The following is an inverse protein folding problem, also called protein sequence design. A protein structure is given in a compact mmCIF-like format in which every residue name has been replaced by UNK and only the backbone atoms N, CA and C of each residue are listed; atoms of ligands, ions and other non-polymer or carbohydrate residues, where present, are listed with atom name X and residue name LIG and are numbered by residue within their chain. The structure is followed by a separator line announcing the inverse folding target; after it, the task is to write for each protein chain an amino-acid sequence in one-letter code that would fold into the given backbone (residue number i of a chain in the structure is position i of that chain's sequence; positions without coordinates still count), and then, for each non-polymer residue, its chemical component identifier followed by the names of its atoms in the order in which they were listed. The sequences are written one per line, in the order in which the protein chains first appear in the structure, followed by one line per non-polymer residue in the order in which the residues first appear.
data_IF_423244644872
#
_entry.id   IF_423244644872
#
_cell.length_a   1.000
_cell.length_b   1.000
_cell.length_c   1.000
_cell.angle_alpha   90.00
_cell.angle_beta   90.00
_cell.angle_gamma   90.00
#
_symmetry.space_group_name_H-M   'P 1'
#
loop_
_entity.id
_entity.type
_entity.pdbx_description
1 polymer ?
#
# COMPACT_ATOMS: atom_id res chain seq x y z
N UNK A 1 -6.68 -4.26 -18.28
CA UNK A 1 -7.68 -4.78 -17.25
C UNK A 1 -8.78 -5.42 -17.28
N UNK A 2 -9.95 -4.49 -17.95
CA UNK A 2 -11.15 -4.90 -18.10
C UNK A 2 -11.45 -6.06 -19.35
N UNK A 3 -10.46 -5.74 -20.26
CA UNK A 3 -10.57 -7.27 -21.21
C UNK A 3 -10.06 -9.07 -20.84
N UNK A 4 -8.98 -8.69 -19.66
CA UNK A 4 -8.99 -9.90 -18.77
C UNK A 4 -10.15 -10.39 -18.04
N UNK A 5 -10.77 -9.33 -17.38
CA UNK A 5 -11.70 -9.78 -16.58
C UNK A 5 -13.18 -10.11 -17.58
N UNK A 6 -13.37 -10.09 -18.65
CA UNK A 6 -14.02 -10.41 -19.89
C UNK A 6 -13.97 -11.66 -20.30
N UNK A 7 -12.41 -12.04 -20.68
CA UNK A 7 -12.05 -13.08 -20.65
C UNK A 7 -12.39 -14.41 -19.49
N UNK A 8 -11.93 -14.05 -18.60
CA UNK A 8 -12.28 -14.71 -17.41
C UNK A 8 -13.21 -15.08 -17.56
N UNK A 9 -14.51 -14.23 -17.27
CA UNK A 9 -15.98 -14.09 -17.18
C UNK A 9 -16.66 -15.35 -18.28
N UNK A 10 -16.13 -15.20 -19.22
CA UNK A 10 -17.16 -15.48 -20.82
C UNK A 10 -16.01 -17.33 -20.43
N UNK A 11 -15.13 -17.46 -20.02
CA UNK A 11 -14.13 -18.67 -20.00
C UNK A 11 -14.74 -19.55 -19.29
N UNK A 12 -15.07 -18.62 -17.65
CA UNK A 12 -14.92 -19.83 -16.73
C UNK A 12 -15.55 -19.20 -15.54
N UNK A 13 -16.37 -18.02 -15.58
CA UNK A 13 -16.71 -17.03 -14.42
C UNK A 13 -16.09 -17.06 -13.30
N UNK A 14 -14.73 -16.81 -13.81
CA UNK A 14 -13.84 -16.46 -12.64
C UNK A 14 -13.69 -17.91 -12.05
N UNK A 15 -13.58 -19.05 -12.56
CA UNK A 15 -13.27 -20.25 -11.60
C UNK A 15 -11.83 -20.71 -12.36
N UNK A 16 -11.65 -21.31 -11.29
CA UNK A 16 -9.99 -22.37 -11.75
C UNK A 16 -10.61 -23.23 -12.43
N UNK A 17 -10.94 -23.76 -13.04
CA UNK A 17 -11.49 -25.12 -13.73
C UNK A 17 -10.73 -26.22 -13.66
N UNK A 18 -11.14 -27.22 -13.64
CA UNK A 18 -9.92 -29.01 -14.04
C UNK A 18 -10.77 -29.51 -15.20
N UNK A 19 -11.24 -28.63 -16.03
CA UNK A 19 -12.34 -29.69 -17.24
C UNK A 19 -12.99 -28.23 -18.35
N UNK A 20 -12.57 -28.47 -19.27
CA UNK A 20 -13.46 -27.12 -20.37
C UNK A 20 -13.64 -28.35 -21.23
N UNK A 21 -14.21 -27.64 -22.66
CA UNK A 21 -13.71 -28.16 -24.28
C UNK A 21 -12.75 -28.56 -24.13
N UNK A 22 -12.55 -30.07 -24.50
CA UNK A 22 -11.60 -30.71 -24.86
C UNK A 22 -10.47 -30.84 -23.94
N UNK A 23 -9.66 -30.55 -24.21
CA UNK A 23 -8.30 -30.53 -22.76
C UNK A 23 -8.00 -29.34 -22.11
N UNK A 24 -9.25 -28.04 -22.69
CA UNK A 24 -9.19 -26.77 -21.94
C UNK A 24 -9.29 -26.81 -20.47
N UNK A 25 -8.06 -26.08 -19.30
CA UNK A 25 -7.99 -26.07 -18.15
C UNK A 25 -8.01 -24.47 -17.50
N UNK A 26 -8.45 -24.20 -16.38
CA UNK A 26 -8.03 -23.01 -16.08
C UNK A 26 -9.03 -22.07 -15.90
N UNK A 27 -8.38 -20.38 -15.30
CA UNK A 27 -9.39 -19.56 -15.64
C UNK A 27 -9.77 -18.95 -16.89
N UNK A 28 -8.71 -18.91 -18.03
CA UNK A 28 -8.52 -18.34 -19.22
C UNK A 28 -9.25 -20.02 -19.66
N UNK A 29 -9.36 -21.08 -20.12
CA UNK A 29 -9.35 -22.27 -20.64
C UNK A 29 -8.35 -22.32 -20.99
N UNK A 30 -7.06 -22.21 -21.27
CA UNK A 30 -5.92 -22.52 -21.61
C UNK A 30 -5.58 -24.18 -22.51
N UNK A 31 -4.92 -24.10 -23.91
CA UNK A 31 -5.31 -25.45 -24.40
C UNK A 31 -3.50 -25.95 -24.18
N UNK A 32 -3.51 -27.57 -24.23
CA UNK A 32 -2.22 -28.05 -23.70
C UNK A 32 -0.92 -27.80 -24.44
N UNK A 33 -0.89 -26.60 -25.46
CA UNK A 33 0.01 -26.75 -26.49
C UNK A 33 0.11 -24.83 -25.68
N UNK A 34 -0.19 -24.90 -24.73
CA UNK A 34 -0.05 -23.21 -23.85
C UNK A 34 0.33 -23.95 -22.44
N UNK A 35 0.66 -25.33 -22.31
CA UNK A 35 1.57 -25.45 -21.06
C UNK A 35 1.09 -26.96 -20.54
N UNK A 36 1.97 -27.27 -19.54
CA UNK A 36 1.90 -28.37 -18.93
C UNK A 36 -0.05 -28.33 -18.16
N UNK A 37 -0.51 -29.09 -18.08
CA UNK A 37 -2.03 -29.21 -16.65
C UNK A 37 -1.60 -28.47 -15.95
N UNK A 38 -0.94 -28.90 -14.86
CA UNK A 38 -0.30 -27.72 -13.64
C UNK A 38 -0.18 -26.45 -14.15
N UNK A 39 0.73 -25.90 -15.01
CA UNK A 39 0.85 -24.30 -15.23
C UNK A 39 -0.04 -24.34 -15.35
N UNK A 40 -1.19 -24.89 -16.35
CA UNK A 40 -2.64 -23.91 -16.63
C UNK A 40 -3.38 -23.24 -15.53
N UNK A 41 -3.27 -24.75 -14.85
CA UNK A 41 -4.04 -24.50 -13.00
C UNK A 41 -3.77 -23.71 -12.50
N UNK A 42 -2.41 -23.08 -12.44
CA UNK A 42 -1.59 -21.88 -11.76
C UNK A 42 -2.26 -20.77 -12.30
N UNK A 43 -3.29 -20.25 -11.32
CA UNK A 43 -3.73 -18.71 -11.53
C UNK A 43 -2.48 -17.86 -11.95
N UNK A 44 -1.47 -17.67 -11.40
CA UNK A 44 -0.52 -17.30 -12.03
C UNK A 44 -0.03 -17.23 -13.40
N UNK A 45 0.69 -18.48 -13.54
CA UNK A 45 1.05 -18.64 -14.89
C UNK A 45 -0.39 -18.28 -16.11
N UNK A 46 -1.61 -18.40 -15.63
CA UNK A 46 -2.56 -18.00 -16.87
C UNK A 46 -3.05 -16.44 -16.95
N UNK A 47 -2.59 -16.12 -15.71
CA UNK A 47 -2.67 -14.62 -15.88
C UNK A 47 -1.58 -14.08 -16.45
N UNK A 48 -0.31 -14.41 -16.15
CA UNK A 48 0.93 -14.03 -17.39
C UNK A 48 1.24 -14.67 -18.56
N UNK A 49 0.14 -15.10 -18.78
CA UNK A 49 -0.22 -15.58 -19.98
C UNK A 49 -1.15 -15.09 -20.64
N UNK A 50 -2.11 -14.66 -20.58
CA UNK A 50 -2.93 -13.62 -21.19
C UNK A 50 -2.37 -12.02 -21.51
N UNK A 51 -1.57 -11.66 -19.88
CA UNK A 51 -0.98 -10.43 -20.31
C UNK A 51 0.04 -10.05 -21.21
N UNK A 52 1.31 -11.00 -21.19
CA UNK A 52 2.14 -11.79 -22.24
C UNK A 52 1.61 -11.49 -23.43
N UNK A 53 0.36 -12.24 -24.20
CA UNK A 53 -0.42 -12.42 -25.27
C UNK A 53 -0.99 -11.01 -25.47
N UNK A 54 -1.66 -10.56 -24.66
CA UNK A 54 -2.20 -9.12 -25.15
C UNK A 54 -1.48 -7.70 -25.20
N UNK A 55 -0.33 -7.59 -24.62
CA UNK A 55 1.17 -6.68 -24.88
C UNK A 55 1.68 -7.39 -26.18
N UNK A 56 1.70 -8.35 -26.60
CA UNK A 56 2.21 -8.85 -27.86
C UNK A 56 1.40 -8.38 -29.01
N UNK A 57 -0.01 -8.43 -28.56
CA UNK A 57 -1.16 -7.46 -29.84
C UNK A 57 -0.72 -6.00 -29.85
N UNK A 58 -0.33 -5.61 -28.74
CA UNK A 58 -0.06 -4.13 -28.65
C UNK A 58 -1.87 -3.46 -28.05
N UNK A 59 -1.60 -4.05 -26.97
CA UNK A 59 -3.25 -3.58 -26.35
C UNK A 59 -3.52 -2.14 -26.42
N UNK A 60 -2.64 -1.11 -26.53
CA UNK A 60 -2.46 0.60 -27.30
C UNK A 60 -3.46 0.73 -28.12
N UNK A 61 -3.85 -0.34 -29.28
CA UNK A 61 -4.01 -0.41 -30.46
C UNK A 61 -5.19 -0.84 -30.47
N UNK A 62 -6.31 -1.05 -29.50
CA UNK A 62 -7.91 -1.62 -29.40
C UNK A 62 -8.41 -0.24 -28.60
N UNK A 63 -9.76 -0.35 -29.06
CA UNK A 63 -10.44 0.87 -28.63
C UNK A 63 -11.54 0.43 -27.81
N UNK A 64 -12.07 -1.35 -27.77
CA UNK A 64 -12.66 -1.82 -26.96
C UNK A 64 -12.09 -2.99 -26.19
N UNK A 65 -12.31 -3.12 -25.15
CA UNK A 65 -12.06 -4.95 -24.22
C UNK A 65 -12.26 -5.76 -25.04
N UNK A 66 -13.63 -6.04 -25.72
CA UNK A 66 -14.27 -7.60 -25.87
C UNK A 66 -13.31 -8.45 -27.23
N UNK A 67 -12.89 -6.80 -28.20
CA UNK A 67 -12.17 -7.31 -28.99
C UNK A 67 -10.65 -7.54 -28.85
N UNK A 68 -10.05 -6.89 -27.60
CA UNK A 68 -8.77 -7.48 -27.26
C UNK A 68 -9.24 -8.94 -26.39
N UNK A 69 -10.17 -8.93 -25.95
CA UNK A 69 -10.12 -10.49 -25.10
C UNK A 69 -10.61 -11.61 -26.11
N UNK A 70 -11.54 -11.24 -27.52
CA UNK A 70 -11.22 -12.20 -28.25
C UNK A 70 -9.72 -12.14 -29.18
N UNK A 71 -8.89 -11.85 -29.03
CA UNK A 71 -7.97 -11.75 -29.80
C UNK A 71 -6.72 -12.38 -29.06
N UNK A 72 -6.95 -12.30 -27.89
CA UNK A 72 -6.05 -12.96 -26.73
C UNK A 72 -6.65 -14.61 -26.95
N UNK A 73 -7.94 -14.52 -26.62
CA UNK A 73 -8.46 -16.23 -26.35
C UNK A 73 -9.10 -16.63 -27.67
N UNK A 74 -8.71 -16.29 -29.11
CA UNK A 74 -8.86 -16.86 -30.45
C UNK A 74 -10.01 -17.46 -30.25
N UNK A 75 -11.29 -17.42 -29.84
CA UNK A 75 -12.40 -18.47 -29.90
C UNK A 75 -12.78 -18.87 -31.35
N UNK A 76 -13.82 -19.47 -31.67
CA UNK A 76 -14.47 -19.74 -33.23
C UNK A 76 -15.16 -17.86 -33.63
N UNK A 77 -15.08 -17.55 -34.91
CA UNK A 77 -15.22 -16.32 -35.36
C UNK A 77 -16.87 -15.79 -34.62
N UNK A 78 -17.64 -16.63 -34.68
CA UNK A 78 -19.18 -16.74 -34.10
C UNK A 78 -19.15 -16.36 -32.81
N UNK A 79 -17.98 -16.77 -31.87
CA UNK A 79 -18.83 -16.35 -30.43
C UNK A 79 -17.83 -15.35 -29.65
N UNK A 80 -16.60 -13.67 -30.87
CA UNK A 80 -16.14 -13.15 -30.86
C UNK A 80 -16.56 -12.46 -29.99
N UNK A 81 -18.28 -11.70 -30.33
CA UNK A 81 -19.03 -10.68 -29.73
C UNK A 81 -19.16 -11.03 -27.96
N UNK A 82 -19.22 -12.37 -27.35
CA UNK A 82 -19.41 -12.82 -26.41
C UNK A 82 -18.83 -11.86 -25.06
N UNK A 83 -17.25 -11.67 -25.52
CA UNK A 83 -17.05 -10.83 -24.60
C UNK A 83 -17.04 -9.30 -24.64
N UNK A 84 -17.23 -8.77 -25.49
CA UNK A 84 -18.36 -7.09 -25.22
C UNK A 84 -19.72 -7.58 -24.32
N UNK A 85 -19.90 -8.73 -24.65
CA UNK A 85 -21.16 -8.93 -23.95
C UNK A 85 -21.45 -9.06 -22.35
N UNK A 86 -19.97 -9.64 -21.83
CA UNK A 86 -20.12 -9.17 -20.80
C UNK A 86 -19.26 -8.07 -19.83
N UNK A 87 -19.00 -7.22 -20.39
CA UNK A 87 -18.27 -6.04 -20.39
C UNK A 87 -19.10 -5.64 -18.81
N UNK A 88 -20.73 -5.41 -18.34
CA UNK A 88 -20.82 -5.03 -17.31
C UNK A 88 -20.68 -6.08 -15.90
N UNK A 89 -20.16 -7.46 -16.41
CA UNK A 89 -20.16 -8.18 -15.36
C UNK A 89 -19.10 -7.98 -15.07
N UNK A 90 -17.88 -7.97 -16.14
CA UNK A 90 -16.33 -7.55 -15.90
C UNK A 90 -16.26 -6.44 -15.37
N UNK A 91 -16.64 -5.16 -15.28
CA UNK A 91 -16.62 -3.89 -14.52
C UNK A 91 -17.35 -4.00 -13.37
N UNK A 92 -18.25 -5.01 -13.41
CA UNK A 92 -18.97 -5.45 -11.25
C UNK A 92 -18.34 -5.90 -10.89
N UNK A 93 -17.25 -7.04 -11.33
CA UNK A 93 -16.11 -8.17 -10.83
C UNK A 93 -15.01 -7.15 -10.56
N UNK A 94 -14.59 -6.10 -11.31
CA UNK A 94 -13.28 -5.60 -10.97
C UNK A 94 -13.83 -4.56 -9.55
N UNK A 95 -15.05 -4.04 -9.91
CA UNK A 95 -15.27 -2.99 -8.88
C UNK A 95 -15.19 -3.66 -7.16
N UNK A 96 -15.72 -5.04 -7.13
CA UNK A 96 -15.31 -6.00 -6.35
C UNK A 96 -14.03 -6.27 -5.41
N UNK A 97 -13.15 -6.24 -6.66
CA UNK A 97 -11.91 -6.89 -6.21
C UNK A 97 -11.04 -5.51 -5.93
N UNK A 98 -11.31 -4.58 -6.35
CA UNK A 98 -11.03 -3.15 -5.55
C UNK A 98 -11.58 -2.58 -3.99
N UNK A 99 -12.95 -3.79 -3.81
CA UNK A 99 -12.96 -3.28 -2.49
C UNK A 99 -11.92 -3.86 -1.33
N UNK A 100 -11.55 -3.15 -0.19
CA UNK A 100 -11.36 -3.40 1.25
C UNK A 100 -12.05 -4.34 1.66
N UNK A 101 -11.47 -5.51 2.45
CA UNK A 101 -12.22 -6.58 2.98
C UNK A 101 -10.87 -6.46 4.71
N UNK A 102 -11.81 -7.16 5.11
CA UNK A 102 -11.33 -7.57 6.38
C UNK A 102 -11.25 -6.37 7.41
N UNK A 103 -9.93 -6.46 8.08
CA UNK A 103 -9.82 -5.24 8.81
C UNK A 103 -9.44 -3.91 8.13
N UNK A 104 -8.71 -3.89 7.02
CA UNK A 104 -8.11 -2.89 5.78
C UNK A 104 -9.88 -2.15 5.38
N UNK A 105 -11.03 -3.03 4.99
CA UNK A 105 -12.21 -2.47 4.92
C UNK A 105 -12.66 -2.48 6.27
N UNK A 106 -12.98 -2.94 7.38
CA UNK A 106 -13.40 -2.09 8.49
C UNK A 106 -13.15 -1.02 9.08
N UNK A 107 -11.70 -0.85 8.80
CA UNK A 107 -10.92 1.02 9.10
C UNK A 107 -11.76 1.72 7.56
N UNK A 108 -11.27 1.50 6.70
CA UNK A 108 -12.01 2.11 5.62
C UNK A 108 -13.54 2.27 5.88
N UNK A 109 -15.02 1.59 6.57
CA UNK A 109 -15.62 1.76 6.61
C UNK A 109 -15.90 2.74 7.96
N UNK A 110 -15.30 2.55 8.79
CA UNK A 110 -15.12 3.44 9.93
C UNK A 110 -14.70 4.86 10.06
N UNK A 111 -13.95 5.21 8.79
CA UNK A 111 -13.57 6.35 8.30
C UNK A 111 -13.88 7.13 7.39
N UNK A 112 -15.48 6.94 6.87
CA UNK A 112 -16.52 7.14 5.71
C UNK A 112 -16.55 6.51 4.69
N UNK A 113 -15.79 5.35 4.27
CA UNK A 113 -15.07 4.98 2.96
C UNK A 113 -15.03 6.46 2.16
N UNK A 114 -15.53 5.87 0.73
CA UNK A 114 -15.46 7.04 -0.15
C UNK A 114 -15.76 8.86 0.01
N UNK A 115 -16.85 8.42 0.95
CA UNK A 115 -16.73 10.03 1.27
C UNK A 115 -16.44 10.54 2.38
N UNK A 116 -15.39 9.77 2.76
CA UNK A 116 -14.43 10.60 4.06
C UNK A 116 -13.49 10.35 3.76
N UNK A 117 -12.57 10.84 5.02
CA UNK A 117 -11.41 11.04 5.01
C UNK A 117 -10.10 10.40 4.24
N UNK A 118 -10.51 9.13 4.38
CA UNK A 118 -9.21 8.76 3.00
C UNK A 118 -9.85 8.79 1.98
N UNK A 119 -11.14 8.73 1.64
CA UNK A 119 -11.55 9.18 -0.25
C UNK A 119 -11.33 7.90 -0.82
N UNK A 120 -11.50 7.97 -2.18
CA UNK A 120 -12.19 6.93 -3.32
C UNK A 120 -10.68 5.88 -3.35
N UNK A 121 -11.30 4.56 -3.93
CA UNK A 121 -10.39 3.80 -3.72
C UNK A 121 -9.10 4.19 -4.97
N UNK A 122 -7.83 3.72 -5.15
CA UNK A 122 -6.99 3.80 -6.08
C UNK A 122 -6.37 2.66 -6.63
N UNK A 123 -5.87 2.01 -5.75
CA UNK A 123 -5.26 0.08 -6.16
C UNK A 123 -5.91 -1.12 -5.34
N UNK A 124 -6.33 -1.90 -5.63
CA UNK A 124 -6.75 -2.58 -4.85
C UNK A 124 -5.47 -3.59 -3.92
N UNK A 125 -5.71 -4.11 -2.67
CA UNK A 125 -5.23 -4.02 -1.76
C UNK A 125 -3.95 -5.47 -2.16
N UNK A 126 -2.49 -4.71 -1.60
CA UNK A 126 -1.23 -5.25 -1.99
C UNK A 126 -0.73 -5.74 -0.58
N UNK A 127 0.32 -6.87 -1.04
CA UNK A 127 1.11 -7.24 0.19
C UNK A 127 2.37 -6.53 0.55
N UNK A 128 2.75 -6.31 2.03
CA UNK A 128 3.91 -5.27 2.28
C UNK A 128 4.87 -6.20 2.62
N UNK A 129 5.80 -5.38 2.18
CA UNK A 129 6.91 -5.86 2.01
C UNK A 129 7.54 -7.28 3.91
N UNK A 130 6.90 -6.66 4.75
CA UNK A 130 7.68 -7.79 6.22
C UNK A 130 6.07 -8.12 6.17
N UNK A 131 5.23 -9.10 5.37
CA UNK A 131 4.25 -9.87 5.81
C UNK A 131 2.88 -8.50 6.14
N UNK A 132 1.77 -9.00 6.06
CA UNK A 132 0.94 -7.86 6.18
C UNK A 132 0.18 -7.27 5.00
N UNK A 133 -0.36 -6.67 4.88
CA UNK A 133 -1.21 -6.43 3.57
C UNK A 133 -1.51 -4.32 3.94
N UNK A 134 -1.34 -3.95 2.26
CA UNK A 134 -2.23 -2.22 2.53
C UNK A 134 -3.10 -2.19 1.41
N UNK A 135 -3.42 -0.73 1.55
CA UNK A 135 -4.78 -0.55 0.09
C UNK A 135 -4.32 0.93 0.08
N UNK A 136 -4.13 1.49 -1.46
CA UNK A 136 -3.78 2.73 -1.67
C UNK A 136 -5.10 3.04 -1.94
N UNK A 137 -5.44 4.37 -0.98
CA UNK A 137 -6.52 5.44 -1.34
C UNK A 137 -6.14 6.68 -1.78
N UNK A 138 -6.76 7.26 -2.21
CA UNK A 138 -6.89 8.26 -2.45
C UNK A 138 -6.10 10.02 -1.64
N UNK A 139 -6.38 9.43 -0.22
CA UNK A 139 -5.77 10.56 0.71
C UNK A 139 -4.79 9.52 1.34
N UNK A 140 -4.33 8.51 0.80
CA UNK A 140 -3.44 7.81 1.54
C UNK A 140 -3.51 6.32 1.55
N UNK A 141 -2.56 5.15 2.08
CA UNK A 141 -2.95 4.23 2.99
C UNK A 141 -3.40 3.49 3.81
N UNK A 142 -4.20 2.33 3.53
CA UNK A 142 -4.55 1.85 4.79
C UNK A 142 -3.65 0.09 5.23
N UNK A 143 -2.75 0.22 6.20
CA UNK A 143 -2.10 -0.58 6.09
C UNK A 143 -2.20 -1.48 7.51
N UNK A 144 -1.97 -3.09 7.18
CA UNK A 144 -2.36 -3.76 7.80
C UNK A 144 -1.52 -4.89 8.69
N UNK A 145 -1.07 -5.27 9.93
CA UNK A 145 -0.28 -6.90 10.27
C UNK A 145 -0.99 -6.97 11.46
N UNK A 146 -0.73 -8.35 10.89
CA UNK A 146 -1.19 -9.28 12.57
C UNK A 146 -1.15 -8.50 13.93
N UNK A 147 -0.18 -8.14 14.06
CA UNK A 147 0.30 -7.68 14.81
C UNK A 147 -0.33 -6.01 15.76
N UNK A 148 -0.10 -5.07 14.97
CA UNK A 148 -1.15 -4.40 15.13
C UNK A 148 -1.84 -3.57 14.48
N UNK A 149 -2.57 -4.54 13.89
CA UNK A 149 -4.17 -4.50 12.96
C UNK A 149 -4.03 -3.13 12.06
N UNK A 150 -5.14 -2.64 11.57
CA UNK A 150 -5.47 -2.00 10.38
C UNK A 150 -5.22 -0.57 10.88
N UNK A 151 -3.90 0.84 10.26
CA UNK A 151 -4.11 1.91 10.19
C UNK A 151 -4.01 2.46 9.44
N UNK A 152 -4.25 3.84 9.39
CA UNK A 152 -4.20 4.98 8.01
C UNK A 152 -2.92 5.89 8.37
N UNK A 153 -1.89 6.18 7.08
CA UNK A 153 -1.19 6.71 7.09
C UNK A 153 -1.90 7.38 6.09
N UNK A 154 -1.30 8.83 6.05
CA UNK A 154 -1.54 10.26 5.05
C UNK A 154 -0.91 11.41 5.30
N UNK A 155 -0.84 12.15 3.99
CA UNK A 155 -0.33 13.14 3.69
C UNK A 155 1.60 12.98 3.95
N UNK A 156 2.21 13.65 4.62
CA UNK A 156 3.35 14.11 4.95
C UNK A 156 3.86 13.31 5.88
N UNK A 157 3.24 12.15 7.06
CA UNK A 157 3.45 11.21 7.50
C UNK A 157 3.97 9.84 6.28
N UNK A 158 2.65 9.98 5.63
CA UNK A 158 2.98 8.98 4.68
C UNK A 158 4.09 9.01 3.20
N UNK A 159 4.77 10.28 2.98
CA UNK A 159 5.24 10.74 1.90
C UNK A 159 7.10 10.47 2.48
N UNK A 160 7.19 10.62 3.50
CA UNK A 160 8.10 10.13 4.69
C UNK A 160 8.35 8.67 4.83
N UNK A 161 7.32 7.96 5.46
CA UNK A 161 7.60 6.70 5.60
C UNK A 161 7.87 6.23 4.39
N UNK A 162 7.30 6.77 3.02
CA UNK A 162 7.26 5.76 1.97
C UNK A 162 8.90 6.31 1.50
N UNK A 163 9.38 7.40 1.51
CA UNK A 163 11.00 7.94 0.96
C UNK A 163 11.99 7.07 2.32
N UNK A 164 11.80 6.62 3.33
CA UNK A 164 12.84 6.16 4.44
C UNK A 164 12.24 4.42 4.55
N UNK A 165 12.06 3.76 3.54
CA UNK A 165 11.56 2.16 3.34
C UNK A 165 10.85 1.49 3.82
N UNK A 166 9.58 2.74 4.39
CA UNK A 166 8.30 2.39 4.99
C UNK A 166 8.89 1.12 6.29
N UNK A 167 7.78 0.05 6.36
CA UNK A 167 7.54 -1.04 6.90
C UNK A 167 9.04 -1.40 7.50
N UNK A 168 10.08 -1.54 6.30
CA UNK A 168 10.87 -2.48 6.09
C UNK A 168 12.02 -1.90 7.59
N UNK A 169 12.06 -0.35 7.57
CA UNK A 169 12.88 0.78 8.25
C UNK A 169 12.05 0.37 9.62
N UNK A 170 10.72 1.09 9.83
CA UNK A 170 9.95 1.52 10.92
C UNK A 170 8.92 0.53 11.55
N UNK A 171 8.44 -0.57 10.85
CA UNK A 171 7.60 -1.37 11.19
C UNK A 171 6.32 -0.65 10.88
N UNK A 172 5.28 -1.81 11.65
CA UNK A 172 3.91 -1.19 11.35
C UNK A 172 3.75 0.14 12.17
N UNK A 173 2.39 0.75 11.54
CA UNK A 173 2.38 2.29 12.95
C UNK A 173 1.53 1.21 13.89
N UNK A 174 1.30 1.50 15.04
CA UNK A 174 0.92 1.06 16.05
C UNK A 174 -0.88 1.90 16.70
N UNK A 175 -0.57 3.03 15.73
CA UNK A 175 -1.84 3.59 16.07
C UNK A 175 -2.13 5.06 14.73
N UNK A 176 -3.24 5.71 14.59
CA UNK A 176 -3.85 6.36 13.70
C UNK A 176 -3.00 7.77 14.00
N UNK A 177 -2.53 8.42 12.93
CA UNK A 177 -2.30 9.71 13.26
C UNK A 177 -3.24 11.24 14.25
N UNK A 178 -2.80 11.30 15.31
CA UNK A 178 -3.30 12.58 16.38
C UNK A 178 -2.36 13.44 16.10
N UNK A 179 -3.82 14.36 16.81
CA UNK A 179 -2.86 15.70 16.94
C UNK A 179 -1.72 15.80 18.31
N UNK A 180 -0.53 16.44 18.02
CA UNK A 180 0.34 16.65 18.69
C UNK A 180 0.44 17.77 19.95
N UNK A 181 1.16 17.66 20.78
CA UNK A 181 1.29 18.89 22.10
C UNK A 181 1.77 20.52 21.42
N UNK A 182 0.80 21.46 21.74
CA UNK A 182 1.73 22.67 20.95
C UNK A 182 2.98 22.76 21.64
N UNK A 183 3.93 23.40 21.26
CA UNK A 183 5.42 23.79 21.34
C UNK A 183 5.54 24.94 22.46
N UNK A 184 6.32 25.01 22.94
CA UNK A 184 6.42 26.44 23.72
C UNK A 184 6.45 27.50 22.47
N UNK A 185 7.03 27.81 21.51
CA UNK A 185 6.66 28.84 20.66
C UNK A 185 5.51 28.80 20.14
N UNK A 186 4.51 27.78 20.20
CA UNK A 186 3.18 27.45 19.74
C UNK A 186 3.16 26.92 18.13
N UNK A 187 3.95 26.03 17.91
CA UNK A 187 3.96 25.71 16.89
C UNK A 187 2.98 24.28 17.45
N UNK A 188 2.00 23.60 16.35
CA UNK A 188 1.00 22.80 16.50
C UNK A 188 1.84 21.37 15.33
N UNK A 189 0.83 20.15 15.79
CA UNK A 189 1.37 19.84 14.51
C UNK A 189 0.45 18.68 15.35
N UNK A 190 1.19 16.98 14.09
CA UNK A 190 0.80 15.96 14.12
C UNK A 190 1.86 14.60 14.92
N UNK A 191 1.40 13.83 15.35
CA UNK A 191 2.17 12.59 15.59
C UNK A 191 1.51 11.23 14.90
N UNK A 192 3.02 9.90 14.30
CA UNK A 192 1.75 8.91 14.34
C UNK A 192 3.47 8.24 14.76
N UNK A 193 2.75 6.60 15.68
CA UNK A 193 3.55 5.71 16.18
C UNK A 193 3.83 4.57 15.43
N UNK A 194 4.83 4.35 14.90
CA UNK A 194 5.35 2.87 14.78
C UNK A 194 5.91 2.34 15.24
N UNK A 195 6.21 0.50 15.06
CA UNK A 195 6.42 0.06 16.00
C UNK A 195 8.24 0.32 16.32
N UNK A 196 9.17 1.00 15.47
CA UNK A 196 10.32 1.05 16.27
C UNK A 196 10.54 2.71 15.79
N UNK A 197 9.35 3.61 15.96
CA UNK A 197 9.74 5.03 15.24
C UNK A 197 8.84 5.97 15.94
N UNK A 198 8.86 6.87 16.30
CA UNK A 198 8.02 8.00 16.16
C UNK A 198 7.93 9.12 14.80
N UNK A 199 6.82 9.16 14.29
CA UNK A 199 7.20 10.06 12.47
C UNK A 199 6.38 11.34 13.68
N UNK A 200 6.72 12.46 13.56
CA UNK A 200 6.36 13.53 13.82
C UNK A 200 7.05 15.10 12.90
N UNK A 201 5.44 15.58 12.87
CA UNK A 201 5.02 16.56 11.99
C UNK A 201 4.88 17.77 12.06
N UNK A 202 5.40 19.01 11.68
CA UNK A 202 4.68 20.16 12.03
C UNK A 202 5.04 20.89 10.72
N UNK A 203 4.03 22.06 10.22
CA UNK A 203 4.07 22.82 9.22
C UNK A 203 5.16 23.45 8.95
N UNK A 204 5.93 23.92 10.06
CA UNK A 204 7.12 24.49 9.78
C UNK A 204 8.56 23.58 9.55
N UNK A 205 8.20 22.63 10.06
CA UNK A 205 9.46 21.55 9.81
C UNK A 205 9.30 20.49 8.78
N UNK A 206 8.28 20.31 8.30
CA UNK A 206 7.54 18.91 7.93
C UNK A 206 7.66 17.70 9.29
N UNK A 207 7.61 16.65 8.16
CA UNK A 207 7.90 15.19 9.15
C UNK A 207 9.10 14.85 9.55
N UNK A 208 9.60 14.77 10.73
CA UNK A 208 10.85 13.79 11.43
C UNK A 208 10.67 12.72 12.36
N UNK A 209 11.55 11.84 11.71
CA UNK A 209 11.37 10.69 12.70
C UNK A 209 12.39 10.77 13.54
N UNK A 210 11.62 10.53 14.95
CA UNK A 210 12.49 10.41 16.03
C UNK A 210 12.86 9.06 16.59
N UNK A 211 13.57 8.17 17.04
CA UNK A 211 13.68 6.70 17.34
C UNK A 211 14.89 6.09 18.14
N UNK A 212 14.80 4.66 18.55
CA UNK A 212 15.78 4.10 19.54
C UNK A 212 16.03 5.24 21.15
N UNK A 213 17.55 5.32 21.20
CA UNK A 213 17.36 6.19 22.91
C UNK A 213 17.21 7.86 22.31
N UNK A 214 17.31 8.44 21.18
CA UNK A 214 16.84 9.45 20.90
C UNK A 214 15.33 9.60 21.14
N UNK A 215 14.41 9.00 20.51
CA UNK A 215 13.05 8.95 21.35
C UNK A 215 13.00 8.54 22.80
N UNK A 216 13.27 7.52 23.29
CA UNK A 216 13.41 7.29 24.88
C UNK A 216 13.47 9.14 25.58
N UNK A 217 15.22 9.69 25.34
CA UNK A 217 15.09 10.61 25.98
C UNK A 217 14.13 11.73 25.50
N UNK A 218 13.79 12.04 24.23
CA UNK A 218 12.46 13.17 24.12
C UNK A 218 11.47 12.68 24.60
N UNK A 219 10.86 11.95 24.86
CA UNK A 219 9.56 11.35 25.53
C UNK A 219 10.16 11.33 27.17
N UNK A 220 10.86 11.42 27.48
CA UNK A 220 11.42 11.58 29.13
C UNK A 220 11.42 12.88 29.51
N UNK A 221 11.39 13.33 28.50
CA UNK A 221 12.22 15.11 28.34
C UNK A 221 11.10 16.27 28.52
N UNK A 222 9.45 15.73 27.92
CA UNK A 222 8.17 16.22 28.28
C UNK A 222 8.18 16.77 26.20
N UNK A 223 8.69 15.83 25.75
CA UNK A 223 8.22 15.41 23.94
C UNK A 223 8.63 17.20 23.33
N UNK A 224 7.21 17.09 22.50
CA UNK A 224 7.34 18.29 22.00
C UNK A 224 6.93 19.67 22.63
N UNK A 225 6.01 19.46 23.61
CA UNK A 225 5.92 20.27 24.56
C UNK A 225 6.26 21.46 25.27
N UNK A 226 7.93 20.49 25.65
CA UNK A 226 9.11 20.68 25.92
C UNK A 226 10.59 21.38 25.34
N UNK A 227 10.52 20.53 24.22
CA UNK A 227 11.87 20.56 23.25
C UNK A 227 11.45 20.85 22.16
N UNK A 228 10.26 21.44 21.93
CA UNK A 228 9.61 21.99 20.72
C UNK A 228 9.60 20.48 19.37
N UNK A 229 9.65 21.16 18.31
CA UNK A 229 9.11 20.04 16.91
C UNK A 229 10.51 19.81 16.96
N UNK A 230 10.85 18.34 16.46
CA UNK A 230 12.26 18.00 15.55
C UNK A 230 12.45 18.94 14.45
N UNK A 231 13.70 19.70 13.95
CA UNK A 231 14.19 20.49 12.86
C UNK A 231 14.58 19.12 12.03
N UNK A 232 15.50 18.48 12.21
CA UNK A 232 16.34 17.40 11.19
C UNK A 232 15.99 15.91 11.60
N UNK A 233 16.20 15.22 11.24
CA UNK A 233 15.92 13.69 11.37
C UNK A 233 17.52 13.42 12.19
N UNK A 234 17.43 12.29 13.08
CA UNK A 234 18.98 11.68 13.25
C UNK A 234 19.51 11.56 12.37
N UNK A 235 20.84 12.11 12.56
CA UNK A 235 22.50 12.56 11.91
C UNK A 235 23.72 11.71 12.50
N UNK A 236 24.22 11.37 12.08
CA UNK A 236 25.68 10.71 12.88
C UNK A 236 26.81 11.69 12.93
N UNK A 237 27.12 12.23 14.44
CA UNK A 237 28.01 13.48 14.70
C UNK A 237 29.35 12.91 14.38
N UNK A 238 29.68 12.32 13.66
CA UNK A 238 31.28 12.06 13.37
C UNK A 238 32.11 11.56 13.99
N UNK A 239 31.68 11.10 15.16
CA UNK A 239 32.44 10.93 15.86
C UNK A 239 32.12 9.51 17.12
N UNK A 240 31.03 8.87 16.57
CA UNK A 240 30.40 7.27 16.48
C UNK A 240 29.27 7.70 17.48
N UNK A 241 28.91 8.85 17.71
CA UNK A 241 27.86 9.21 18.00
C UNK A 241 26.61 9.65 16.97
N UNK A 242 24.91 10.05 17.79
CA UNK A 242 24.09 10.26 17.19
C UNK A 242 23.57 11.80 17.29
N UNK A 243 22.89 12.41 16.60
CA UNK A 243 22.45 13.84 17.09
C UNK A 243 21.32 14.28 16.49
N UNK A 244 20.24 14.43 17.16
CA UNK A 244 18.67 15.16 16.29
C UNK A 244 18.74 16.75 16.86
N UNK A 245 18.43 17.50 16.54
CA UNK A 245 17.66 18.70 16.32
C UNK A 245 16.60 19.19 16.63
N UNK A 246 15.90 19.53 17.59
CA UNK A 246 14.78 20.40 17.92
C UNK A 246 14.63 21.79 17.82
N UNK A 247 13.16 22.33 17.99
CA UNK A 247 13.05 23.99 18.10
C UNK A 247 13.97 24.43 19.35
N UNK A 248 13.90 24.18 20.17
CA UNK A 248 14.53 24.15 21.53
C UNK A 248 15.27 23.53 22.25
N UNK A 249 15.72 22.44 21.66
CA UNK A 249 16.91 21.50 22.62
C UNK A 249 18.01 21.11 21.57
N UNK A 250 18.94 20.58 21.67
CA UNK A 250 19.23 18.94 20.93
C UNK A 250 19.62 17.80 21.80
N UNK A 251 19.11 16.60 21.24
CA UNK A 251 19.56 15.42 21.65
C UNK A 251 20.89 14.70 21.15
N UNK A 252 22.04 14.61 21.81
CA UNK A 252 22.92 14.15 21.52
C UNK A 252 23.07 12.60 22.16
N UNK A 253 23.51 11.76 21.58
CA UNK A 253 23.38 10.14 21.66
C UNK A 253 24.90 9.70 21.73
N UNK A 254 25.68 8.71 22.52
CA UNK A 254 26.31 8.44 22.43
C UNK A 254 26.48 6.63 23.10
N UNK A 255 27.52 5.93 22.39
CA UNK A 255 27.20 4.19 23.20
C UNK A 255 28.12 4.46 24.86
N UNK A 256 28.37 5.29 24.95
CA UNK A 256 29.07 5.51 26.29
C UNK A 256 28.47 6.42 27.11
N UNK A 257 27.91 7.38 26.84
CA UNK A 257 27.08 8.71 27.48
C UNK A 257 25.55 8.41 27.52
N UNK A 258 25.04 7.25 26.76
CA UNK A 258 23.31 6.95 26.25
C UNK A 258 23.14 9.02 25.80
N UNK A 259 21.56 9.06 25.81
CA UNK A 259 21.09 10.24 25.37
C UNK A 259 21.13 11.59 26.26
N UNK A 260 21.75 12.28 25.89
CA UNK A 260 22.37 13.96 26.84
C UNK A 260 20.98 14.74 26.02
N UNK A 261 20.79 15.23 26.99
CA UNK A 261 19.51 16.73 26.38
C UNK A 261 19.88 17.96 26.44
N UNK A 262 20.66 18.77 25.82
CA UNK A 262 20.72 20.28 25.64
C UNK A 262 19.75 21.39 24.68
N UNK A 263 18.71 21.94 26.30
CA UNK A 263 18.02 22.95 25.98
C UNK A 263 18.74 24.16 25.47
N UNK A 264 17.95 25.04 24.35
CA UNK A 264 18.37 26.07 24.10
C UNK A 264 17.73 27.57 24.54
#
# INVERSE_FOLDING_TARGET
MLAMFESGWVESHMNNLGCGQETSVGVFQLQDFNGSYAQRKDVVYSTNWWINTANSLGIQNYHDAGTLAADVERPREDLRGRYGEAQSTAQNLMNQAMQPYGEIGAKYAALGGAGGEVGPLVRAEEAAKMGGRFQLFKNGIIIWSADTGAHWIHGDILTKFWATNSETAWGFPTMDELAAHAAPDGTTGRYQYFQNALFLWSEPTGTHIIHGEILKAFEANGREAALGYPITDEADDGHGGRVQQFQNATIDWTAAGGAVVTKK
#
